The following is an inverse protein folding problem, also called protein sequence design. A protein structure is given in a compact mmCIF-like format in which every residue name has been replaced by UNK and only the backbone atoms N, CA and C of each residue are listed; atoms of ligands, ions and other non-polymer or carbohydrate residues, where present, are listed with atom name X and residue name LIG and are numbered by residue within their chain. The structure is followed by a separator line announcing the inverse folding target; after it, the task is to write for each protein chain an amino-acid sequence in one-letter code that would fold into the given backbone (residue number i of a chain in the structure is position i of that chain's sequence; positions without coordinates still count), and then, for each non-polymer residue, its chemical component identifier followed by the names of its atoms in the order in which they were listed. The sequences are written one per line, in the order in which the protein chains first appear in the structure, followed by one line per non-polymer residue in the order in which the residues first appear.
data_IF_873788804078
#
_entry.id   IF_873788804078
#
_cell.length_a   1.000
_cell.length_b   1.000
_cell.length_c   1.000
_cell.angle_alpha   90.00
_cell.angle_beta   90.00
_cell.angle_gamma   90.00
#
_symmetry.space_group_name_H-M   'P 1'
#
loop_
_entity.id
_entity.type
_entity.pdbx_description
1 polymer ?
#
# COMPACT_ATOMS: atom_id res chain seq x y z
N UNK A 1 2.88 -74.17 3.76
CA UNK A 1 2.53 -72.39 3.52
C UNK A 1 1.71 -71.67 2.77
N UNK A 2 0.68 -71.60 3.37
CA UNK A 2 -0.64 -71.29 2.74
C UNK A 2 -0.81 -69.66 2.39
N UNK A 3 -0.24 -69.62 1.19
CA UNK A 3 -0.30 -68.24 0.90
C UNK A 3 -1.88 -67.56 0.62
N UNK A 4 -2.16 -66.67 1.57
CA UNK A 4 -3.36 -65.96 1.37
C UNK A 4 -3.35 -64.88 0.14
N UNK A 5 -3.92 -65.20 -1.09
CA UNK A 5 -4.30 -64.56 -2.21
C UNK A 5 -4.72 -63.60 -1.91
N UNK A 6 -4.39 -62.59 -1.45
CA UNK A 6 -4.61 -61.35 -1.31
C UNK A 6 -6.01 -60.35 -2.44
N UNK A 7 -6.99 -60.84 -2.02
CA UNK A 7 -8.18 -59.67 -3.53
C UNK A 7 -7.92 -58.51 -3.02
N UNK A 8 -7.24 -58.47 -4.45
CA UNK A 8 -6.92 -56.90 -4.67
C UNK A 8 -8.56 -56.81 -5.58
N UNK A 9 -9.51 -56.52 -4.58
CA UNK A 9 -10.81 -55.40 -5.27
C UNK A 9 -10.19 -54.36 -6.35
N UNK A 10 -10.15 -54.45 -8.28
CA UNK A 10 -10.20 -53.28 -8.32
C UNK A 10 -10.80 -52.21 -8.21
N UNK A 11 -10.99 -51.14 -8.87
CA UNK A 11 -11.60 -49.43 -8.88
C UNK A 11 -12.50 -50.44 -9.52
N UNK A 12 -13.85 -49.81 -9.88
CA UNK A 12 -14.85 -49.83 -10.87
C UNK A 12 -14.75 -48.28 -11.94
N UNK A 13 -14.98 -48.76 -13.13
CA UNK A 13 -15.25 -47.26 -13.70
C UNK A 13 -16.48 -46.40 -13.28
N UNK A 14 -17.33 -46.64 -12.67
CA UNK A 14 -18.55 -46.27 -12.45
C UNK A 14 -18.44 -45.66 -10.96
N UNK A 15 -17.61 -46.10 -9.94
CA UNK A 15 -17.04 -45.51 -9.14
C UNK A 15 -16.29 -44.01 -9.09
N UNK A 16 -15.13 -44.57 -10.26
CA UNK A 16 -14.36 -43.26 -10.38
C UNK A 16 -14.81 -42.13 -10.78
N UNK A 17 -16.01 -42.27 -11.84
CA UNK A 17 -17.15 -41.31 -12.26
C UNK A 17 -17.69 -40.60 -11.22
N UNK A 18 -18.29 -41.55 -10.33
CA UNK A 18 -19.11 -41.00 -9.24
C UNK A 18 -18.17 -39.62 -8.48
N UNK A 19 -17.06 -40.04 -8.31
CA UNK A 19 -15.95 -39.66 -7.25
C UNK A 19 -15.45 -38.46 -8.33
N UNK A 20 -15.40 -38.20 -9.46
CA UNK A 20 -15.18 -37.25 -9.90
C UNK A 20 -16.22 -36.12 -10.27
N UNK A 21 -17.97 -36.78 -10.35
CA UNK A 21 -18.13 -35.75 -10.35
C UNK A 21 -19.26 -35.01 -9.01
N UNK A 22 -18.87 -35.66 -7.83
CA UNK A 22 -19.22 -35.24 -6.62
C UNK A 22 -17.53 -34.10 -6.12
N UNK A 23 -16.62 -34.20 -6.69
CA UNK A 23 -15.24 -33.59 -6.56
C UNK A 23 -15.25 -31.75 -7.62
N UNK A 24 -16.09 -32.54 -8.90
CA UNK A 24 -16.60 -31.37 -9.73
C UNK A 24 -17.42 -30.16 -8.96
N UNK A 25 -18.74 -30.52 -8.45
CA UNK A 25 -19.52 -30.39 -7.72
C UNK A 25 -18.93 -29.61 -6.45
N UNK A 26 -18.40 -30.01 -5.48
CA UNK A 26 -17.17 -29.51 -4.67
C UNK A 26 -16.22 -28.23 -4.97
N UNK A 27 -15.78 -28.10 -5.70
CA UNK A 27 -14.82 -27.26 -6.42
C UNK A 27 -15.49 -26.07 -7.01
N UNK A 28 -16.55 -26.31 -7.79
CA UNK A 28 -17.49 -25.43 -8.26
C UNK A 28 -18.00 -24.23 -7.33
N UNK A 29 -18.02 -24.75 -5.92
CA UNK A 29 -19.00 -24.20 -4.71
C UNK A 29 -17.45 -23.44 -4.08
N UNK A 30 -16.20 -24.26 -4.04
CA UNK A 30 -15.08 -23.82 -3.45
C UNK A 30 -14.08 -22.81 -3.97
N UNK A 31 -14.18 -22.88 -5.37
CA UNK A 31 -13.17 -21.42 -5.90
C UNK A 31 -13.86 -20.45 -5.41
N UNK A 32 -15.70 -20.01 -5.97
CA UNK A 32 -15.80 -18.38 -5.61
C UNK A 32 -16.04 -18.40 -4.60
N UNK A 33 -15.87 -19.26 -2.87
CA UNK A 33 -15.92 -18.93 -1.65
C UNK A 33 -14.40 -18.87 -1.48
N UNK A 34 -13.27 -19.19 -1.71
CA UNK A 34 -11.86 -19.23 -1.68
C UNK A 34 -11.27 -17.91 -2.02
N UNK A 35 -11.66 -17.63 -3.54
CA UNK A 35 -11.15 -16.31 -4.36
C UNK A 35 -11.56 -15.14 -2.88
N UNK A 36 -13.05 -14.72 -2.82
CA UNK A 36 -13.58 -13.96 -1.83
C UNK A 36 -12.85 -13.90 -0.68
N UNK A 37 -12.80 -14.51 0.32
CA UNK A 37 -11.92 -14.93 1.46
C UNK A 37 -10.34 -14.64 1.45
N UNK A 38 -9.68 -14.36 0.30
CA UNK A 38 -8.26 -14.22 -0.17
C UNK A 38 -8.40 -12.45 -0.56
N UNK A 39 -9.46 -12.14 -1.40
CA UNK A 39 -9.37 -10.92 -1.80
C UNK A 39 -9.84 -9.76 -0.14
N UNK A 40 -10.57 -10.61 0.41
CA UNK A 40 -11.38 -9.67 1.83
C UNK A 40 -10.11 -9.92 2.73
N UNK A 41 -8.94 -10.88 2.86
CA UNK A 41 -7.71 -10.60 3.52
C UNK A 41 -6.57 -9.51 2.93
N UNK A 42 -6.68 -9.27 1.53
CA UNK A 42 -5.36 -8.92 0.69
C UNK A 42 -6.01 -7.26 1.00
N UNK A 43 -7.43 -6.89 1.38
CA UNK A 43 -7.79 -5.55 1.57
C UNK A 43 -7.75 -5.27 2.73
N UNK A 44 -7.90 -5.98 3.76
CA UNK A 44 -7.94 -6.07 5.51
C UNK A 44 -6.18 -5.44 5.51
N UNK A 45 -5.18 -6.25 4.70
CA UNK A 45 -3.75 -6.25 5.08
C UNK A 45 -3.32 -4.82 4.01
N UNK A 46 -3.98 -4.47 3.19
CA UNK A 46 -3.67 -3.05 2.35
C UNK A 46 -4.27 -1.94 3.36
N UNK A 47 -5.44 -2.09 4.25
CA UNK A 47 -5.88 -0.82 5.31
C UNK A 47 -4.74 -1.17 6.52
N UNK A 48 -3.92 -2.02 6.76
CA UNK A 48 -3.42 -1.91 7.91
C UNK A 48 -2.09 -1.50 7.38
N UNK A 49 -1.65 -1.89 6.40
CA UNK A 49 -0.33 -1.20 5.94
C UNK A 49 -0.63 0.47 5.58
N UNK A 50 -1.72 0.88 5.13
CA UNK A 50 -1.46 2.65 5.19
C UNK A 50 -1.64 2.91 6.23
N UNK A 51 -2.72 2.20 7.25
CA UNK A 51 -2.39 2.98 8.11
C UNK A 51 -0.92 3.06 8.66
N UNK A 52 -0.06 1.80 9.04
CA UNK A 52 0.92 2.15 9.38
C UNK A 52 1.86 3.11 8.52
N UNK A 53 1.43 2.88 7.38
CA UNK A 53 2.57 3.97 6.82
C UNK A 53 2.07 5.43 7.28
N UNK A 54 0.62 5.92 7.26
CA UNK A 54 0.06 7.14 7.66
C UNK A 54 0.71 7.60 8.86
N UNK A 55 0.45 6.78 10.05
CA UNK A 55 1.36 6.95 11.50
C UNK A 55 2.61 7.63 11.17
N UNK A 56 3.48 6.37 10.30
CA UNK A 56 4.60 6.68 10.21
C UNK A 56 5.51 8.30 10.00
N UNK A 57 4.58 8.43 8.72
CA UNK A 57 4.72 9.77 8.52
C UNK A 57 3.96 11.05 9.18
N UNK A 58 2.98 10.34 10.24
CA UNK A 58 2.71 11.61 10.88
C UNK A 58 3.99 12.01 12.00
N UNK A 59 4.19 10.70 12.64
CA UNK A 59 5.58 10.35 13.79
C UNK A 59 6.71 10.80 13.35
N UNK A 60 6.90 10.72 12.39
CA UNK A 60 8.41 11.07 11.33
C UNK A 60 8.57 12.86 11.57
N UNK A 61 6.87 13.34 10.87
CA UNK A 61 6.78 14.88 11.32
C UNK A 61 7.01 15.42 12.42
N UNK A 62 6.61 14.52 13.29
CA UNK A 62 6.10 15.43 14.87
C UNK A 62 7.89 15.48 15.76
N UNK A 63 8.68 14.68 15.13
CA UNK A 63 10.20 14.62 15.59
C UNK A 63 11.11 15.27 14.86
N UNK A 64 10.90 15.51 13.74
CA UNK A 64 11.66 16.09 12.55
C UNK A 64 10.73 17.42 12.87
N UNK A 65 9.64 17.84 12.69
CA UNK A 65 8.88 19.07 12.54
C UNK A 65 9.29 19.55 10.67
N UNK A 66 8.88 18.47 9.89
CA UNK A 66 8.99 18.32 8.45
C UNK A 66 8.98 17.45 7.81
N UNK A 67 8.40 17.66 6.57
CA UNK A 67 8.09 16.26 5.89
C UNK A 67 9.28 15.41 5.41
N UNK A 68 9.19 13.93 5.33
CA UNK A 68 9.91 13.32 4.57
C UNK A 68 10.15 14.29 3.59
N UNK A 69 11.79 14.27 2.73
CA UNK A 69 11.71 14.47 1.75
C UNK A 69 11.86 16.10 1.32
N UNK A 70 11.68 16.40 2.25
CA UNK A 70 11.14 18.07 2.30
C UNK A 70 12.88 19.06 2.33
N UNK A 71 12.84 19.45 0.97
CA UNK A 71 14.35 20.10 0.79
C UNK A 71 14.77 21.77 1.86
N UNK A 72 15.82 21.71 2.66
CA UNK A 72 16.50 22.11 4.01
C UNK A 72 16.23 23.90 2.97
N UNK A 73 16.30 23.87 1.63
CA UNK A 73 16.86 25.36 1.41
C UNK A 73 15.64 26.10 0.56
N UNK A 74 14.52 25.95 0.18
CA UNK A 74 13.67 26.86 -0.85
C UNK A 74 12.23 26.35 -1.09
N UNK A 75 11.65 25.19 -0.11
CA UNK A 75 10.20 24.81 -0.65
C UNK A 75 8.94 24.58 -0.15
N UNK A 76 7.77 25.52 0.47
CA UNK A 76 6.80 25.03 1.01
C UNK A 76 5.96 24.98 0.16
N UNK A 77 6.34 23.27 -0.13
CA UNK A 77 5.52 22.38 -0.98
C UNK A 77 4.07 22.16 0.09
N UNK A 78 2.59 22.28 -0.65
CA UNK A 78 1.59 22.03 0.11
C UNK A 78 0.89 20.69 0.06
N UNK A 79 1.12 20.30 -0.76
CA UNK A 79 1.29 18.73 -0.84
C UNK A 79 2.08 18.00 -1.74
N UNK A 80 2.93 16.61 -1.78
CA UNK A 80 3.86 16.20 -1.47
C UNK A 80 2.89 14.60 -1.79
N UNK A 81 3.89 14.19 -2.77
CA UNK A 81 3.39 12.45 -2.95
C UNK A 81 4.74 11.42 -3.33
N UNK A 82 4.28 10.39 -2.61
CA UNK A 82 5.71 9.55 -2.52
C UNK A 82 5.13 8.19 -2.38
N UNK A 83 6.25 7.33 -3.23
CA UNK A 83 5.98 5.84 -3.64
C UNK A 83 6.78 4.91 -2.38
N UNK A 84 6.12 4.10 -2.02
CA UNK A 84 6.78 2.85 -1.34
C UNK A 84 7.77 2.39 -2.09
N UNK A 85 7.58 2.26 -3.36
CA UNK A 85 8.96 1.15 -4.62
C UNK A 85 9.72 2.18 -4.83
N UNK A 86 11.12 2.20 -4.53
CA UNK A 86 12.33 2.04 -5.41
C UNK A 86 12.11 2.19 -6.73
N UNK A 87 12.04 3.62 -8.15
CA UNK A 87 12.16 3.44 -9.20
C UNK A 87 10.89 2.71 -9.53
N UNK A 88 9.46 2.94 -8.51
CA UNK A 88 8.18 2.42 -8.91
C UNK A 88 7.34 3.74 -9.73
N UNK A 89 6.91 3.07 -10.81
CA UNK A 89 5.73 3.96 -11.62
C UNK A 89 4.53 4.74 -10.78
N UNK A 90 3.98 5.45 -10.87
CA UNK A 90 3.12 5.62 -10.25
C UNK A 90 1.90 4.30 -11.23
N UNK A 91 1.04 4.29 -10.45
CA UNK A 91 0.06 3.42 -11.23
C UNK A 91 -0.82 4.36 -12.29
N UNK A 92 -1.31 3.58 -13.13
CA UNK A 92 -1.95 3.99 -14.17
C UNK A 92 -3.42 5.01 -13.66
N UNK A 93 -3.38 5.95 -13.94
CA UNK A 93 -4.15 6.58 -13.55
C UNK A 93 -4.71 7.64 -14.99
N UNK A 94 -6.25 7.79 -14.62
CA UNK A 94 -7.09 8.05 -15.61
C UNK A 94 -7.31 9.57 -16.14
N UNK A 95 -6.29 10.52 -15.33
CA UNK A 95 -5.82 12.29 -15.64
C UNK A 95 -4.37 12.87 -15.57
N UNK A 96 -4.85 13.73 -16.06
CA UNK A 96 -3.13 14.22 -16.21
C UNK A 96 -2.89 14.83 -15.32
N UNK A 97 -3.46 15.16 -14.69
CA UNK A 97 -3.34 16.40 -13.21
C UNK A 97 -1.65 15.72 -12.52
N UNK A 98 -1.43 14.61 -12.63
CA UNK A 98 0.12 14.19 -11.85
C UNK A 98 1.40 14.13 -12.49
N UNK A 99 1.32 14.41 -13.92
CA UNK A 99 2.37 15.06 -14.89
C UNK A 99 3.45 15.86 -14.29
N UNK A 100 4.78 15.49 -13.91
CA UNK A 100 5.66 16.20 -12.95
C UNK A 100 5.88 15.81 -11.60
N UNK A 101 5.31 15.09 -11.26
CA UNK A 101 5.04 14.60 -9.92
C UNK A 101 6.29 13.71 -9.53
N UNK A 102 7.78 14.42 -8.93
CA UNK A 102 8.77 13.60 -8.69
C UNK A 102 8.65 12.06 -7.55
N UNK A 103 8.47 11.26 -8.39
CA UNK A 103 8.25 10.11 -7.09
C UNK A 103 9.70 9.84 -6.20
N UNK A 104 9.32 10.05 -4.96
CA UNK A 104 9.92 9.92 -3.89
C UNK A 104 10.07 8.76 -3.36
N UNK A 105 10.93 7.73 -3.05
CA UNK A 105 11.25 6.76 -2.28
C UNK A 105 10.87 7.12 -0.89
N UNK A 106 9.64 6.65 -0.13
CA UNK A 106 9.01 6.80 1.32
C UNK A 106 9.84 6.13 2.01
N UNK A 107 10.38 4.49 1.83
CA UNK A 107 11.16 3.66 2.60
C UNK A 107 12.87 4.37 3.19
N UNK A 108 12.91 5.13 2.11
CA UNK A 108 14.64 6.29 2.74
C UNK A 108 14.69 7.24 3.40
N UNK A 109 13.50 7.62 3.58
CA UNK A 109 13.12 8.45 4.99
C UNK A 109 12.72 7.60 6.37
N UNK A 110 11.68 6.88 5.93
CA UNK A 110 11.14 6.62 7.00
C UNK A 110 11.80 5.00 7.73
N UNK A 111 12.80 4.36 6.86
CA UNK A 111 13.31 3.27 7.60
C UNK A 111 14.60 3.74 7.93
N UNK A 112 15.42 4.92 7.27
CA UNK A 112 16.70 5.09 7.61
C UNK A 112 16.79 6.60 7.93
N UNK A 113 17.98 6.81 8.81
CA UNK A 113 18.14 8.45 8.69
C UNK A 113 19.19 8.89 7.35
N UNK A 114 19.22 8.23 6.11
CA UNK A 114 20.42 8.41 5.72
C UNK A 114 19.75 9.34 4.43
N UNK A 115 18.12 9.34 4.45
CA UNK A 115 16.91 11.08 3.27
C UNK A 115 17.41 12.40 3.82
N UNK A 116 18.02 12.03 5.56
CA UNK A 116 17.97 13.65 6.10
C UNK A 116 19.08 14.04 6.15
N UNK A 117 20.66 13.14 5.46
CA UNK A 117 21.84 13.53 5.02
C UNK A 117 22.01 14.12 4.03
N UNK A 118 21.24 13.69 2.78
CA UNK A 118 21.27 13.60 1.42
C UNK A 118 20.92 15.17 1.20
N UNK A 119 20.25 15.64 1.99
CA UNK A 119 19.23 16.58 1.37
C UNK A 119 19.95 18.47 2.58
N UNK A 120 21.21 17.93 3.33
CA UNK A 120 22.13 18.52 3.72
C UNK A 120 20.86 19.17 4.89
N UNK A 121 20.18 18.31 5.99
CA UNK A 121 19.77 18.30 7.40
C UNK A 121 20.90 19.09 7.75
N UNK A 122 20.34 20.24 8.68
CA UNK A 122 21.66 20.92 9.77
C UNK A 122 21.54 19.65 11.01
N UNK A 123 22.68 19.59 11.76
CA UNK A 123 22.93 18.21 12.77
C UNK A 123 22.11 18.09 13.97
N UNK A 124 21.73 19.23 14.10
CA UNK A 124 20.95 19.09 15.12
C UNK A 124 19.38 18.67 14.89
N UNK A 125 18.89 18.59 13.22
CA UNK A 125 17.72 17.99 13.06
C UNK A 125 18.13 16.68 12.97
N UNK A 126 19.21 16.12 12.52
CA UNK A 126 19.48 14.64 12.61
C UNK A 126 19.30 14.09 14.17
N UNK A 127 19.84 14.70 14.88
CA UNK A 127 19.79 14.07 16.28
C UNK A 127 17.85 14.10 17.12
N UNK A 128 17.33 14.77 16.26
CA UNK A 128 15.83 14.56 16.39
C UNK A 128 15.18 13.38 16.11
N UNK A 129 16.12 12.50 14.89
CA UNK A 129 15.62 11.19 14.71
C UNK A 129 15.25 10.23 15.40
N UNK A 130 13.96 9.45 15.18
CA UNK A 130 14.14 8.43 16.86
C UNK A 130 13.91 7.24 16.44
N UNK A 131 14.01 6.45 15.14
CA UNK A 131 14.26 5.58 14.61
C UNK A 131 13.62 5.44 13.23
N UNK A 132 13.51 3.88 12.96
CA UNK A 132 12.48 3.81 11.48
C UNK A 132 10.98 3.88 12.22
N UNK A 133 10.66 4.95 11.47
CA UNK A 133 9.27 5.00 11.88
C UNK A 133 7.94 4.18 11.53
N UNK A 134 8.75 3.64 10.15
CA UNK A 134 8.01 2.37 9.07
C UNK A 134 9.17 0.98 9.72
N UNK A 135 8.03 0.06 9.70
CA UNK A 135 8.54 -1.36 10.07
C UNK A 135 7.98 -2.23 8.58
N UNK A 136 7.51 -2.03 8.14
CA UNK A 136 6.51 -2.82 6.94
C UNK A 136 7.87 -3.30 5.79
N UNK A 137 8.09 -4.02 5.66
CA UNK A 137 9.01 -4.91 4.92
C UNK A 137 8.60 -5.09 3.50
N UNK A 138 7.45 -4.65 3.00
CA UNK A 138 6.93 -5.01 1.62
C UNK A 138 6.76 -3.53 0.85
N UNK A 139 7.19 -3.46 0.07
CA UNK A 139 7.75 -2.47 -1.01
C UNK A 139 5.98 -2.33 -1.54
N UNK A 140 5.22 -3.05 -1.85
CA UNK A 140 3.99 -2.97 -2.51
C UNK A 140 3.07 -3.58 -1.75
N UNK A 141 1.49 -2.87 -2.52
CA UNK A 141 0.29 -3.83 -1.75
C UNK A 141 0.28 -4.90 -2.07
N UNK A 142 -0.91 -5.80 -1.19
CA UNK A 142 -0.80 -7.35 -1.83
C UNK A 142 -1.16 -7.43 -3.62
N UNK A 143 -1.68 -6.92 -3.94
CA UNK A 143 -1.76 -7.12 -5.46
C UNK A 143 -0.21 -6.45 -6.28
N UNK A 144 0.62 -6.28 -6.08
CA UNK A 144 2.19 -5.71 -6.17
C UNK A 144 2.24 -4.46 -6.66
N UNK A 145 1.29 -3.58 -6.29
CA UNK A 145 1.34 -2.11 -7.12
C UNK A 145 1.95 -1.09 -5.68
N UNK A 146 2.48 -0.26 -6.18
CA UNK A 146 3.12 0.44 -4.82
C UNK A 146 2.16 1.50 -4.89
N UNK A 147 1.95 1.50 -2.91
CA UNK A 147 1.30 2.65 -2.11
C UNK A 147 1.36 3.87 -2.81
N UNK A 148 0.49 4.77 -3.25
CA UNK A 148 0.88 6.27 -3.08
C UNK A 148 0.24 6.67 -1.46
N UNK A 149 1.60 7.61 -1.72
CA UNK A 149 1.21 9.00 0.03
C UNK A 149 0.93 10.15 -0.64
N UNK A 150 -0.56 10.96 -0.37
CA UNK A 150 -0.30 12.17 -0.71
C UNK A 150 -0.28 12.75 0.68
N UNK A 151 0.69 13.47 1.04
CA UNK A 151 0.72 14.52 2.24
C UNK A 151 0.34 15.86 2.21
N UNK A 152 -0.53 16.61 3.43
CA UNK A 152 -0.88 17.91 3.16
C UNK A 152 -0.21 18.39 4.15
N UNK A 153 -0.10 19.61 3.99
CA UNK A 153 0.79 21.00 5.24
C UNK A 153 -0.13 21.77 4.98
N UNK A 154 -0.01 22.65 6.39
CA UNK A 154 -0.74 23.93 6.37
C UNK A 154 -0.20 25.18 5.47
N UNK A 155 -0.84 26.08 5.03
CA UNK A 155 -0.55 27.11 4.45
C UNK A 155 0.86 27.71 4.45
N UNK A 156 1.80 27.31 5.60
CA UNK A 156 3.29 28.05 5.56
C UNK A 156 4.11 26.68 5.17
N UNK A 157 3.54 25.12 5.03
CA UNK A 157 4.35 24.20 4.56
C UNK A 157 4.78 23.46 5.23
N UNK A 158 4.69 23.87 6.95
CA UNK A 158 5.18 23.89 8.02
C UNK A 158 4.72 22.48 9.37
N UNK A 159 3.80 22.71 8.93
CA UNK A 159 2.94 21.19 9.49
C UNK A 159 2.19 20.79 8.83
N UNK A 160 2.22 19.03 9.03
CA UNK A 160 0.86 18.32 8.11
C UNK A 160 -0.17 18.14 8.70
N UNK A 161 -0.60 18.86 7.91
CA UNK A 161 -2.52 18.78 8.14
C UNK A 161 -3.50 17.71 7.90
N UNK A 162 -2.91 16.72 6.58
CA UNK A 162 -3.43 15.44 6.13
C UNK A 162 -2.18 14.33 6.05
N UNK A 163 -2.63 13.28 6.00
CA UNK A 163 -2.03 12.28 5.53
C UNK A 163 -2.90 11.52 4.72
N UNK A 164 -2.74 11.09 3.50
CA UNK A 164 -3.83 10.05 3.03
C UNK A 164 -2.39 8.98 2.17
N UNK A 165 -2.84 7.80 2.06
CA UNK A 165 -2.51 6.55 1.68
C UNK A 165 -3.31 5.85 0.71
N UNK A 166 -2.75 5.53 -0.30
CA UNK A 166 -3.82 4.94 -1.19
C UNK A 166 -3.34 3.73 -2.08
N UNK A 167 -3.75 2.30 -2.00
CA UNK A 167 -3.40 1.42 -2.59
C UNK A 167 -4.37 1.35 -3.92
N UNK A 168 -4.00 0.91 -5.03
CA UNK A 168 -4.51 0.96 -6.61
C UNK A 168 -5.35 -0.55 -6.48
N UNK A 169 -5.54 -1.37 -5.45
CA UNK A 169 -6.55 -2.48 -5.21
C UNK A 169 -5.88 -3.43 -6.49
N UNK A 170 -7.03 -4.16 -6.96
CA UNK A 170 -6.80 -5.18 -7.43
C UNK A 170 -6.90 -5.01 -9.32
N UNK A 171 -7.51 -4.06 -9.31
CA UNK A 171 -7.10 -3.46 -11.16
C UNK A 171 -6.04 -2.44 -11.49
N UNK A 172 -5.36 -2.52 -9.96
CA UNK A 172 -3.74 -1.55 -10.82
C UNK A 172 -4.05 0.08 -11.25
N UNK A 173 -4.83 0.23 -10.82
CA UNK A 173 -5.57 1.79 -11.09
C UNK A 173 -5.97 2.38 -10.12
N UNK A 174 -5.74 3.86 -9.83
CA UNK A 174 -6.64 4.83 -9.27
C UNK A 174 -7.76 5.17 -9.58
N UNK A 175 -9.21 5.16 -9.24
CA UNK A 175 -10.21 5.77 -9.56
C UNK A 175 -10.33 6.45 -8.93
N UNK A 176 -9.49 6.89 -7.50
CA UNK A 176 -10.64 7.25 -6.38
C UNK A 176 -9.80 8.67 -6.61
N UNK A 177 -10.93 10.10 -6.54
CA UNK A 177 -10.76 11.06 -6.90
C UNK A 177 -10.35 11.74 -5.73
N UNK A 178 -9.10 12.54 -5.90
CA UNK A 178 -8.36 13.71 -4.47
C UNK A 178 -8.81 15.04 -4.93
N UNK A 179 -9.76 15.76 -4.94
CA UNK A 179 -10.05 16.86 -5.01
C UNK A 179 -9.59 17.71 -4.24
N UNK A 180 -8.99 18.96 -4.76
CA UNK A 180 -7.94 19.72 -4.26
C UNK A 180 -8.80 21.37 -4.72
N UNK A 181 -8.44 21.89 -3.78
CA UNK A 181 -9.05 23.66 -4.26
C UNK A 181 -8.22 24.15 -3.75
N UNK A 182 -6.86 24.81 -4.72
CA UNK A 182 -5.55 25.39 -4.10
C UNK A 182 -4.72 24.61 -3.23
N UNK A 183 -4.76 25.05 -2.03
CA UNK A 183 -3.76 24.21 -1.30
C UNK A 183 -4.49 23.01 -0.14
N UNK A 184 -5.45 22.83 -0.37
CA UNK A 184 -6.37 21.81 -0.05
C UNK A 184 -7.37 20.83 -0.36
N UNK A 185 -7.23 19.75 0.34
CA UNK A 185 -7.92 18.58 0.10
C UNK A 185 -9.27 19.05 0.17
N UNK A 186 -10.14 19.06 -0.83
CA UNK A 186 -11.78 19.59 -0.38
C UNK A 186 -12.55 18.26 -0.32
N UNK A 187 -12.05 16.98 -1.24
CA UNK A 187 -12.88 15.87 -0.76
C UNK A 187 -11.75 15.12 -1.55
N UNK A 188 -12.34 13.79 -0.62
CA UNK A 188 -11.21 12.27 -0.70
C UNK A 188 -12.64 11.13 -1.58
N UNK A 189 -12.85 11.12 -2.39
CA UNK A 189 -13.93 10.29 -3.16
C UNK A 189 -12.94 8.52 -3.49
N UNK A 190 -13.73 7.84 -2.25
CA UNK A 190 -12.20 6.07 -2.73
C UNK A 190 -13.71 5.62 -3.75
N UNK A 191 -12.83 4.61 -4.99
CA UNK A 191 -13.14 4.02 -5.69
C UNK A 191 -13.63 2.60 -4.95
N UNK A 192 -14.63 1.80 -5.52
CA UNK A 192 -15.15 0.49 -4.67
C UNK A 192 -14.02 -0.09 -4.64
N UNK A 193 -12.89 -0.52 -5.41
CA UNK A 193 -11.85 -0.89 -5.47
C UNK A 193 -10.64 -0.42 -4.86
N UNK A 194 -11.07 0.98 -4.24
CA UNK A 194 -9.46 1.22 -3.52
C UNK A 194 -9.77 1.07 -2.69
N UNK A 195 -8.13 1.23 -1.88
CA UNK A 195 -8.44 0.96 -0.38
C UNK A 195 -7.38 2.52 0.12
N UNK A 196 -8.47 3.31 0.72
CA UNK A 196 -7.80 4.75 1.17
C UNK A 196 -7.99 4.82 2.94
N UNK A 197 -6.55 5.16 3.33
CA UNK A 197 -6.31 5.45 4.56
C UNK A 197 -6.16 7.57 4.72
N UNK A 198 -6.73 7.75 5.57
CA UNK A 198 -6.81 9.13 5.96
C UNK A 198 -6.68 9.26 7.65
N UNK A 199 -5.27 10.21 7.95
CA UNK A 199 -5.18 11.37 9.13
C UNK A 199 -5.30 12.40 8.95
N UNK A 200 -6.08 13.11 9.69
CA UNK A 200 -6.25 14.46 10.32
C UNK A 200 -5.54 15.00 11.07
#
# INVERSE_FOLDING_TARGET
MFGLLRNRKGFTLIELVIILGVLAVLAAILVPLVTRYISESRVTAAKADCKSIATAVTDYSKDIGKLPGWDWDDHNYVTQVFLTGEGASLPDYDDDDWEGLSTKDLYKYLQTSSGLSEDNAPSRILSKWNGPYLRVSDSYDPWGNPYILVVVTDSNGKKVSRVVVLSAGSDSTIDSEISLSGDFITSISISRNDVAFEIK
#
